data_IF_802962311635
#
_entry.id   IF_802962311635
#
_cell.length_a   1.000
_cell.length_b   1.000
_cell.length_c   1.000
_cell.angle_alpha   90.00
_cell.angle_beta   90.00
_cell.angle_gamma   90.00
#
_symmetry.space_group_name_H-M   'P 1'
#
loop_
_entity.id
_entity.type
_entity.pdbx_description
1 polymer ?
#
# COMPACT_ATOMS: atom_id res chain seq x y z
N UNK A 1 0.20 -30.91 10.49
CA UNK A 1 -0.70 -29.74 10.02
C UNK A 1 -0.01 -28.70 9.61
N UNK A 2 0.63 -28.57 8.42
CA UNK A 2 1.85 -27.98 8.21
C UNK A 2 0.93 -26.21 7.42
N UNK A 3 1.31 -25.50 8.68
CA UNK A 3 0.78 -24.27 8.09
C UNK A 3 1.98 -23.56 7.27
N UNK A 4 1.26 -23.36 5.51
CA UNK A 4 2.16 -22.70 4.87
C UNK A 4 1.95 -21.22 5.05
N UNK A 5 3.58 -20.78 5.52
CA UNK A 5 3.51 -19.34 5.67
C UNK A 5 3.52 -18.67 4.26
N UNK A 6 2.99 -18.16 4.13
CA UNK A 6 2.75 -17.09 2.88
C UNK A 6 3.84 -16.44 2.51
N UNK A 7 4.97 -16.52 2.31
CA UNK A 7 6.35 -15.44 2.20
C UNK A 7 5.72 -14.20 1.11
N UNK A 8 5.22 -13.23 2.53
CA UNK A 8 5.40 -12.04 1.75
C UNK A 8 6.27 -11.37 0.98
N UNK A 9 6.65 -11.48 -0.43
CA UNK A 9 7.32 -11.43 -1.23
C UNK A 9 7.38 -9.73 -1.28
N UNK A 10 8.28 -9.40 -0.14
CA UNK A 10 8.32 -7.48 -0.09
C UNK A 10 8.94 -7.70 -1.25
N UNK A 11 8.51 -7.05 -2.54
CA UNK A 11 8.85 -6.23 -3.45
C UNK A 11 9.30 -4.88 -3.30
N UNK A 12 10.29 -4.71 -3.33
CA UNK A 12 11.00 -3.27 -3.22
C UNK A 12 10.42 -2.26 -4.29
N UNK A 13 9.34 -1.81 -3.21
CA UNK A 13 8.39 -0.72 -3.68
C UNK A 13 9.41 0.78 -3.24
N UNK A 14 9.26 1.51 -4.91
CA UNK A 14 9.40 2.38 -4.31
C UNK A 14 8.42 3.79 -5.16
N UNK A 15 9.37 5.31 -5.39
CA UNK A 15 8.08 6.41 -6.07
C UNK A 15 8.22 5.97 -7.36
N UNK A 16 7.23 6.07 -8.09
CA UNK A 16 6.57 5.53 -9.33
C UNK A 16 6.32 3.86 -9.62
N UNK A 17 6.08 3.24 -8.49
CA UNK A 17 5.97 2.12 -8.54
C UNK A 17 3.93 2.16 -8.51
N UNK A 18 3.78 1.51 -9.36
CA UNK A 18 2.07 1.03 -9.54
C UNK A 18 2.04 -0.32 -8.24
N UNK A 19 0.60 0.38 -7.26
CA UNK A 19 0.74 -0.17 -6.07
C UNK A 19 -1.11 -0.79 -5.82
N UNK A 20 -1.75 -1.61 -5.60
CA UNK A 20 -2.88 -1.34 -5.02
C UNK A 20 -3.26 -1.57 -3.68
N UNK A 21 -3.81 -0.77 -3.25
CA UNK A 21 -4.42 -0.53 -1.58
C UNK A 21 -6.09 -0.90 -1.14
N UNK A 22 -6.62 -0.93 -0.07
CA UNK A 22 -7.54 -1.14 0.03
C UNK A 22 -7.77 0.41 0.32
N UNK A 23 -9.09 1.00 -0.09
CA UNK A 23 -9.56 2.10 -0.20
C UNK A 23 -11.11 2.47 -0.16
N UNK A 24 -11.45 3.34 0.29
CA UNK A 24 -12.94 3.61 0.32
C UNK A 24 -13.33 5.05 0.24
N UNK A 25 -14.05 5.54 -0.10
CA UNK A 25 -14.48 7.04 0.13
C UNK A 25 -15.62 7.03 0.98
N UNK A 26 -16.22 5.94 0.98
CA UNK A 26 -17.76 5.53 1.96
C UNK A 26 -16.60 5.14 3.10
N UNK A 27 -16.57 5.65 4.23
CA UNK A 27 -15.84 5.22 5.34
C UNK A 27 -16.72 4.36 6.53
N UNK A 28 -17.80 4.46 6.42
CA UNK A 28 -18.98 3.39 6.74
C UNK A 28 -19.01 1.95 7.72
N UNK A 29 -17.79 1.43 6.37
CA UNK A 29 -17.89 0.11 6.15
C UNK A 29 -16.30 -0.78 6.33
N UNK A 30 -16.51 -1.74 7.32
CA UNK A 30 -15.15 -2.17 7.35
C UNK A 30 -14.42 -2.30 6.79
N UNK A 31 -12.97 -1.40 7.09
CA UNK A 31 -12.08 -1.73 5.81
C UNK A 31 -10.96 -2.55 5.47
N UNK A 32 -11.66 -3.93 6.26
CA UNK A 32 -11.06 -5.44 5.54
C UNK A 32 -12.07 -5.63 4.09
N UNK A 33 -13.23 -5.07 3.76
CA UNK A 33 -14.48 -5.00 3.10
C UNK A 33 -13.94 -4.07 2.09
N UNK A 34 -13.06 -2.65 2.16
CA UNK A 34 -13.36 -2.15 1.03
C UNK A 34 -12.26 -2.91 -0.21
N UNK A 35 -12.83 -2.23 -1.31
CA UNK A 35 -12.33 -2.40 -2.69
C UNK A 35 -10.50 -1.77 -2.94
N UNK A 36 -9.93 -2.61 -3.55
CA UNK A 36 -8.35 -2.68 -3.91
C UNK A 36 -8.53 -1.31 -5.23
N UNK A 37 -7.88 -0.24 -4.70
CA UNK A 37 -8.00 0.98 -5.68
C UNK A 37 -6.68 0.86 -5.84
N UNK A 38 -6.09 1.10 -7.36
CA UNK A 38 -5.01 1.11 -7.87
C UNK A 38 -4.66 2.60 -8.04
N UNK A 39 -3.22 2.83 -7.76
CA UNK A 39 -2.33 3.99 -7.67
C UNK A 39 -0.86 3.95 -7.74
N UNK A 40 -0.26 5.21 -8.05
CA UNK A 40 1.20 4.98 -8.04
C UNK A 40 1.72 5.59 -6.58
N UNK A 41 2.94 5.72 -6.06
CA UNK A 41 3.77 6.16 -5.42
C UNK A 41 3.98 7.43 -5.59
N UNK A 42 3.86 8.53 -4.85
CA UNK A 42 4.28 9.81 -5.53
C UNK A 42 5.57 10.19 -4.58
N UNK A 43 5.77 9.74 -3.40
CA UNK A 43 6.55 10.57 -2.02
C UNK A 43 7.13 9.14 -1.44
N UNK A 44 8.57 9.29 -0.94
CA UNK A 44 9.11 8.62 0.70
C UNK A 44 9.09 9.30 1.23
N UNK A 45 8.22 9.28 2.67
CA UNK A 45 8.61 9.82 3.52
C UNK A 45 9.64 9.23 4.61
N UNK A 46 10.04 7.94 4.17
CA UNK A 46 11.54 7.21 4.93
C UNK A 46 11.77 7.41 6.04
N UNK A 47 11.67 8.41 6.64
CA UNK A 47 12.01 8.66 8.36
C UNK A 47 10.28 7.83 8.97
N UNK A 48 10.78 6.63 9.05
CA UNK A 48 9.66 6.04 10.00
C UNK A 48 10.02 6.27 11.65
N UNK A 49 8.88 6.95 12.28
CA UNK A 49 9.09 6.97 13.73
C UNK A 49 8.23 5.80 13.74
N UNK A 50 8.79 4.96 14.74
CA UNK A 50 7.69 3.64 15.41
C UNK A 50 6.99 4.01 16.09
N UNK A 51 5.24 3.36 15.58
CA UNK A 51 4.22 4.34 16.33
C UNK A 51 4.73 4.10 18.24
N UNK A 52 5.02 3.23 18.56
CA UNK A 52 5.31 2.45 19.66
C UNK A 52 6.14 3.68 20.64
N UNK A 53 7.24 4.34 19.84
CA UNK A 53 8.10 5.71 20.31
C UNK A 53 7.17 6.65 20.66
N UNK A 54 6.20 7.01 20.33
CA UNK A 54 5.30 7.84 20.43
C UNK A 54 4.15 8.25 21.39
N UNK A 55 3.50 8.03 22.28
CA UNK A 55 2.24 7.18 22.67
C UNK A 55 1.42 8.23 22.70
N UNK A 56 1.16 7.50 21.13
CA UNK A 56 -0.46 8.41 20.47
C UNK A 56 -0.50 7.94 19.29
N UNK A 57 -1.82 7.09 18.73
CA UNK A 57 -2.02 6.47 17.61
C UNK A 57 -2.71 7.52 16.52
N UNK A 58 -2.86 8.97 17.21
CA UNK A 58 -2.68 9.79 16.26
C UNK A 58 -1.84 10.57 15.53
N UNK A 59 -1.73 10.78 14.61
CA UNK A 59 -1.07 11.28 13.62
C UNK A 59 0.59 10.12 13.29
N UNK A 60 0.72 9.18 13.06
CA UNK A 60 1.90 8.31 12.94
C UNK A 60 2.06 8.31 11.47
N UNK A 61 3.00 8.24 11.25
CA UNK A 61 3.70 8.72 9.87
C UNK A 61 3.80 7.30 9.47
N UNK A 62 3.29 7.33 8.19
CA UNK A 62 3.09 6.37 6.74
C UNK A 62 4.06 7.00 6.30
N UNK A 63 5.04 5.93 5.45
CA UNK A 63 5.90 5.93 4.73
C UNK A 63 5.62 6.49 3.01
N UNK A 64 4.59 6.39 3.04
CA UNK A 64 4.22 6.44 1.20
C UNK A 64 3.03 7.12 1.03
N UNK A 65 3.38 7.77 0.33
CA UNK A 65 2.20 8.74 -0.39
C UNK A 65 1.71 8.26 -1.48
N UNK A 66 0.31 7.93 -1.79
CA UNK A 66 0.13 7.36 -2.87
C UNK A 66 -1.05 8.39 -3.52
N UNK A 67 -1.00 8.29 -4.90
CA UNK A 67 -1.53 9.13 -5.99
C UNK A 67 -2.65 8.04 -6.02
N UNK A 68 -3.74 7.68 -5.74
CA UNK A 68 -4.73 6.76 -6.40
C UNK A 68 -5.45 6.99 -7.71
N UNK A 69 -5.90 6.11 -8.23
CA UNK A 69 -5.94 6.54 -9.76
C UNK A 69 -7.91 7.06 -9.69
N UNK A 70 -8.84 7.18 -8.46
CA UNK A 70 -9.46 7.86 -8.71
C UNK A 70 -9.10 8.91 -7.89
N UNK A 71 -8.24 9.85 -7.84
CA UNK A 71 -7.83 11.34 -7.75
C UNK A 71 -7.45 11.56 -6.00
N UNK A 72 -7.58 10.79 -5.19
CA UNK A 72 -7.43 10.53 -4.04
C UNK A 72 -5.59 10.20 -3.82
N UNK A 73 -5.15 11.06 -2.64
CA UNK A 73 -4.09 10.79 -2.18
C UNK A 73 -4.14 10.51 -0.65
N UNK A 74 -3.27 9.11 -0.70
CA UNK A 74 -3.40 8.00 0.53
C UNK A 74 -2.11 8.29 1.20
N UNK A 75 -1.72 8.01 2.34
CA UNK A 75 -0.73 7.24 3.29
C UNK A 75 -0.84 5.90 3.76
N UNK A 76 0.30 5.34 3.57
CA UNK A 76 0.47 4.10 4.11
C UNK A 76 1.71 3.39 4.23
N UNK A 77 1.81 2.41 4.85
CA UNK A 77 2.97 1.59 4.63
C UNK A 77 3.02 0.73 3.87
N UNK A 78 4.58 -0.10 3.86
CA UNK A 78 4.93 -0.87 2.88
C UNK A 78 4.04 -2.73 3.07
N UNK A 79 3.36 -2.58 3.91
CA UNK A 79 2.50 -3.65 4.29
C UNK A 79 1.12 -3.43 4.11
N UNK A 80 0.64 -2.35 3.48
CA UNK A 80 -0.75 -2.15 3.40
C UNK A 80 -0.73 -2.12 1.90
N UNK A 81 0.14 -2.29 1.02
CA UNK A 81 0.46 -1.82 -0.34
C UNK A 81 0.75 -3.46 -1.10
N UNK A 82 0.06 -3.68 -1.73
CA UNK A 82 0.09 -4.96 -2.95
C UNK A 82 1.16 -4.02 -4.66
N UNK A 83 1.67 -4.96 -4.59
CA UNK A 83 2.64 -4.03 -5.92
C UNK A 83 1.43 -4.91 -7.06
N UNK A 84 1.56 -4.03 -8.07
CA UNK A 84 0.76 -4.62 -9.34
C UNK A 84 1.43 -5.08 -9.99
N UNK A 85 1.86 -6.56 -9.76
CA UNK A 85 2.42 -7.24 -10.65
C UNK A 85 2.05 -7.10 -12.07
N UNK A 86 3.03 -6.50 -12.98
CA UNK A 86 2.61 -6.63 -14.46
C UNK A 86 2.69 -7.69 -14.86
N UNK A 87 1.92 -8.94 -14.69
CA UNK A 87 1.45 -10.08 -15.46
C UNK A 87 1.75 -9.36 -16.98
N UNK A 88 2.25 -8.60 -17.52
CA UNK A 88 1.73 -8.23 -18.83
C UNK A 88 2.89 -7.93 -20.08
N UNK A 89 4.27 -9.03 -20.08
CA UNK A 89 4.81 -8.79 -21.00
C UNK A 89 5.00 -10.54 -21.13
N UNK A 90 4.50 -11.00 -22.13
CA UNK A 90 4.58 -11.82 -23.08
C UNK A 90 3.52 -11.74 -24.18
N UNK A 91 3.88 -10.78 -25.22
CA UNK A 91 3.07 -10.19 -26.46
C UNK A 91 4.41 -10.55 -27.27
N UNK A 92 3.89 -11.44 -28.68
CA UNK A 92 4.62 -11.89 -29.71
C UNK A 92 5.83 -12.80 -29.54
N UNK A 93 5.55 -13.84 -30.36
CA UNK A 93 5.34 -14.13 -32.25
C UNK A 93 5.19 -15.04 -32.38
#
# INVERSE_FOLDING_TARGET
MTSTLKKTETSEISVGSRVRTRHSVDRSGDRETWPLEGGVIVEDFAAYVEPASVNRDWAVAHRWAVALDNGCLVFRDTAELETENSEKSTGKQ
#
